data_IF_386708749668
#
_entry.id   IF_386708749668
#
_cell.length_a   1.000
_cell.length_b   1.000
_cell.length_c   1.000
_cell.angle_alpha   90.00
_cell.angle_beta   90.00
_cell.angle_gamma   90.00
#
_symmetry.space_group_name_H-M   'P 1'
#
loop_
_entity.id
_entity.type
_entity.pdbx_description
1 polymer ?
#
# COMPACT_ATOMS: atom_id res chain seq x y z
N UNK A 1 62.94 -9.80 -17.70
CA UNK A 1 62.05 -7.95 -17.09
C UNK A 1 60.76 -8.59 -16.51
N UNK A 2 60.07 -8.16 -15.43
CA UNK A 2 60.91 -7.75 -14.28
C UNK A 2 59.71 -8.12 -13.31
N UNK A 3 60.80 -9.23 -12.05
CA UNK A 3 60.51 -9.52 -11.40
C UNK A 3 60.48 -8.82 -9.88
N UNK A 4 59.62 -7.72 -9.71
CA UNK A 4 60.56 -6.33 -8.58
C UNK A 4 59.63 -5.69 -8.75
N UNK A 5 58.59 -5.85 -8.91
CA UNK A 5 57.11 -4.52 -8.13
C UNK A 5 56.31 -5.07 -7.32
N UNK A 6 55.91 -6.81 -6.78
CA UNK A 6 54.95 -7.25 -6.35
C UNK A 6 55.20 -7.61 -5.09
N UNK A 7 56.78 -7.68 -4.82
CA UNK A 7 57.63 -8.04 -3.77
C UNK A 7 57.36 -6.55 -2.38
N UNK A 8 56.40 -5.54 -2.56
CA UNK A 8 56.67 -4.49 -1.63
C UNK A 8 55.11 -4.52 -0.75
N UNK A 9 54.88 -5.24 -1.36
CA UNK A 9 52.90 -5.71 -0.79
C UNK A 9 53.04 -6.83 0.41
N UNK A 10 53.76 -7.99 0.74
CA UNK A 10 53.63 -8.84 1.29
C UNK A 10 55.07 -8.48 3.01
N UNK A 11 55.66 -7.30 3.25
CA UNK A 11 56.22 -7.17 4.55
C UNK A 11 56.49 -5.77 5.17
N UNK A 12 54.64 -5.90 5.56
CA UNK A 12 54.34 -4.62 6.40
C UNK A 12 53.09 -5.24 7.31
N UNK A 13 53.13 -6.43 7.01
CA UNK A 13 52.31 -7.09 8.55
C UNK A 13 52.95 -7.84 9.39
N UNK A 14 54.01 -7.44 10.06
CA UNK A 14 54.38 -8.63 11.17
C UNK A 14 55.22 -7.66 12.02
N UNK A 15 54.49 -6.60 12.75
CA UNK A 15 54.83 -5.98 14.18
C UNK A 15 53.62 -6.35 14.96
N UNK A 16 53.20 -7.55 15.37
CA UNK A 16 52.75 -7.92 16.84
C UNK A 16 53.78 -9.15 17.48
N UNK A 17 54.25 -8.32 19.12
CA UNK A 17 54.93 -8.92 19.48
C UNK A 17 54.27 -10.03 20.05
N UNK A 18 55.32 -10.87 20.23
CA UNK A 18 54.89 -12.16 20.94
C UNK A 18 54.72 -11.71 22.47
N UNK A 19 53.00 -13.00 23.03
CA UNK A 19 52.79 -12.37 24.27
C UNK A 19 53.46 -13.44 24.88
N UNK A 20 54.31 -12.55 26.15
CA UNK A 20 55.56 -13.33 27.00
C UNK A 20 54.37 -13.88 28.19
N UNK A 21 53.01 -13.63 28.79
CA UNK A 21 52.58 -14.22 29.82
C UNK A 21 50.90 -14.98 29.74
N UNK A 22 50.54 -15.78 30.53
CA UNK A 22 49.77 -16.72 30.31
C UNK A 22 48.42 -16.06 30.51
N UNK A 23 48.06 -14.84 31.12
CA UNK A 23 47.03 -14.11 31.58
C UNK A 23 46.85 -12.96 30.05
N UNK A 24 47.32 -12.82 29.15
CA UNK A 24 46.70 -12.25 28.01
C UNK A 24 46.80 -13.29 26.69
N UNK A 25 46.62 -14.20 27.01
CA UNK A 25 46.08 -15.62 26.15
C UNK A 25 45.06 -15.41 26.33
N UNK A 26 44.07 -15.74 27.49
CA UNK A 26 42.69 -15.67 28.39
C UNK A 26 41.96 -14.57 27.84
N UNK A 27 42.68 -12.94 28.05
CA UNK A 27 41.73 -12.42 27.33
C UNK A 27 41.65 -12.48 25.80
N UNK A 28 42.27 -12.70 25.63
CA UNK A 28 42.05 -13.00 23.59
C UNK A 28 40.68 -14.34 23.31
N UNK A 29 40.69 -15.31 24.19
CA UNK A 29 39.71 -15.87 23.90
C UNK A 29 38.32 -15.46 25.02
N UNK A 30 38.48 -14.60 25.80
CA UNK A 30 37.15 -13.72 26.27
C UNK A 30 36.51 -12.85 24.74
N UNK A 31 37.21 -12.02 24.32
CA UNK A 31 36.61 -11.93 22.73
C UNK A 31 36.17 -12.65 21.87
N UNK A 32 36.63 -14.01 21.49
CA UNK A 32 36.18 -14.72 20.42
C UNK A 32 34.96 -15.40 20.93
N UNK A 33 34.54 -15.41 22.08
CA UNK A 33 33.17 -15.58 22.45
C UNK A 33 31.94 -14.87 22.49
N UNK A 34 32.62 -13.60 22.75
CA UNK A 34 31.28 -12.22 22.45
C UNK A 34 31.10 -11.96 20.63
N UNK A 35 31.92 -12.63 20.10
CA UNK A 35 31.83 -11.65 18.39
C UNK A 35 30.88 -12.72 17.55
N UNK A 36 30.91 -14.25 17.93
CA UNK A 36 30.50 -15.01 17.73
C UNK A 36 28.79 -15.66 17.64
N UNK A 37 28.10 -14.42 18.09
CA UNK A 37 26.46 -15.01 18.32
C UNK A 37 25.21 -14.00 17.87
N UNK A 38 25.63 -12.96 17.43
CA UNK A 38 24.00 -12.24 16.85
C UNK A 38 24.04 -12.74 15.60
N UNK A 39 24.57 -13.84 14.88
CA UNK A 39 23.14 -14.01 13.45
C UNK A 39 21.92 -13.16 13.51
N UNK A 40 21.51 -12.22 13.56
CA UNK A 40 19.77 -11.53 13.17
C UNK A 40 19.65 -12.48 12.56
N UNK A 41 18.89 -13.52 12.29
CA UNK A 41 17.98 -14.48 11.72
C UNK A 41 16.61 -13.08 11.24
N UNK A 42 17.34 -12.32 10.09
CA UNK A 42 16.15 -12.21 9.51
C UNK A 42 16.07 -13.17 9.01
N UNK A 43 14.82 -14.02 9.45
CA UNK A 43 14.24 -15.39 9.01
C UNK A 43 13.68 -14.30 7.82
N UNK A 44 13.59 -14.98 6.44
CA UNK A 44 13.23 -14.35 5.05
C UNK A 44 11.44 -15.13 5.53
N UNK A 45 10.65 -14.43 6.03
CA UNK A 45 8.92 -14.15 6.35
C UNK A 45 8.64 -15.30 4.53
N UNK A 46 8.42 -16.01 5.01
CA UNK A 46 7.59 -16.67 3.60
C UNK A 46 5.85 -15.42 3.17
N UNK A 47 6.26 -14.97 2.45
CA UNK A 47 5.17 -13.67 1.80
C UNK A 47 4.03 -14.75 2.31
N UNK A 48 3.91 -16.11 1.23
CA UNK A 48 2.91 -16.86 1.27
C UNK A 48 2.33 -17.40 1.89
N UNK A 49 3.07 -17.54 3.32
CA UNK A 49 2.41 -18.36 5.06
C UNK A 49 2.11 -17.44 5.97
N UNK A 50 2.43 -16.00 5.69
CA UNK A 50 2.03 -15.22 6.49
C UNK A 50 0.33 -14.63 5.60
N UNK A 51 0.23 -14.65 4.70
CA UNK A 51 -0.84 -14.30 4.01
C UNK A 51 -2.21 -15.84 4.88
N UNK A 52 -1.40 -16.68 4.86
CA UNK A 52 -2.24 -18.09 4.90
C UNK A 52 -3.09 -18.13 6.03
N UNK A 53 -1.70 -17.37 7.05
CA UNK A 53 -1.79 -16.89 8.65
C UNK A 53 -2.69 -15.78 9.17
N UNK A 54 -2.63 -14.84 7.83
CA UNK A 54 -4.09 -14.09 8.21
C UNK A 54 -5.16 -14.06 7.59
N UNK A 55 -5.24 -15.15 6.54
CA UNK A 55 -6.98 -15.46 5.92
C UNK A 55 -7.55 -16.41 6.65
N UNK A 56 -6.69 -17.12 7.71
CA UNK A 56 -6.80 -18.14 9.20
C UNK A 56 -7.60 -17.21 10.46
N UNK A 57 -6.48 -16.15 10.27
CA UNK A 57 -7.66 -14.98 11.80
C UNK A 57 -8.76 -14.79 11.56
N UNK A 58 -9.22 -14.50 10.15
CA UNK A 58 -10.71 -14.15 9.95
C UNK A 58 -11.44 -15.47 9.40
N UNK A 59 -11.06 -16.93 9.98
CA UNK A 59 -11.94 -17.93 9.90
C UNK A 59 -12.02 -18.54 11.07
N UNK A 60 -13.07 -19.11 11.09
CA UNK A 60 -13.64 -19.72 13.08
C UNK A 60 -13.53 -21.20 12.58
N UNK A 61 -12.75 -21.13 13.84
CA UNK A 61 -11.49 -22.57 14.19
C UNK A 61 -12.50 -23.65 13.96
N UNK A 62 -11.45 -24.37 13.46
CA UNK A 62 -11.68 -25.52 13.26
C UNK A 62 -12.88 -26.10 11.71
N UNK A 63 -12.18 -25.01 10.75
CA UNK A 63 -12.75 -25.74 9.28
C UNK A 63 -11.32 -26.02 8.58
N UNK A 64 -11.22 -26.56 8.03
CA UNK A 64 -10.29 -27.46 6.95
C UNK A 64 -10.50 -26.14 5.94
N UNK A 65 -8.93 -25.80 5.62
CA UNK A 65 -9.02 -25.18 4.45
C UNK A 65 -8.07 -25.69 3.60
N UNK A 66 -8.42 -25.75 2.05
CA UNK A 66 -7.47 -25.55 0.54
C UNK A 66 -7.16 -25.16 0.05
N UNK A 67 -6.08 -24.46 -0.44
CA UNK A 67 -5.30 -23.85 -1.25
C UNK A 67 -5.04 -23.99 -2.47
N UNK A 68 -5.49 -22.94 -3.39
CA UNK A 68 -4.88 -23.16 -4.79
C UNK A 68 -4.63 -21.91 -5.69
N UNK A 69 -3.70 -22.31 -6.62
CA UNK A 69 -2.83 -21.72 -7.37
C UNK A 69 -2.68 -20.02 -6.77
N UNK A 70 -1.96 -20.34 -5.29
CA UNK A 70 -1.25 -19.05 -4.81
C UNK A 70 0.08 -18.78 -5.42
N UNK A 71 0.18 -17.55 -5.61
CA UNK A 71 1.20 -16.52 -5.99
C UNK A 71 1.68 -15.57 -5.29
N UNK A 72 2.58 -15.43 -5.15
CA UNK A 72 2.70 -13.43 -4.93
C UNK A 72 3.33 -12.66 -6.04
N UNK A 73 2.84 -11.32 -5.63
CA UNK A 73 2.75 -10.44 -7.29
C UNK A 73 3.61 -9.17 -5.81
N UNK A 74 4.15 -8.19 -6.60
CA UNK A 74 4.81 -7.14 -6.17
C UNK A 74 3.92 -6.48 -5.20
N UNK A 75 5.03 -5.60 -4.29
CA UNK A 75 4.14 -4.87 -2.94
C UNK A 75 3.63 -5.92 -2.29
N UNK A 76 3.84 -7.04 -1.62
CA UNK A 76 3.68 -7.77 -0.53
C UNK A 76 2.10 -8.21 -0.64
N UNK A 77 2.11 -8.29 -2.15
CA UNK A 77 0.34 -8.97 -2.55
C UNK A 77 0.61 -10.61 -2.75
N UNK A 78 -0.27 -11.31 -1.79
CA UNK A 78 -0.65 -13.08 -2.05
C UNK A 78 -1.80 -12.94 -2.62
N UNK A 79 -1.69 -13.48 -3.85
CA UNK A 79 -3.26 -14.04 -4.17
C UNK A 79 -3.26 -15.62 -5.01
N UNK A 80 -4.76 -15.64 -4.80
CA UNK A 80 -4.71 -17.41 -5.01
C UNK A 80 -6.76 -17.81 -4.67
N UNK A 81 -6.65 -18.86 -4.57
CA UNK A 81 -8.23 -19.25 -3.94
C UNK A 81 -8.24 -20.28 -2.85
N UNK A 82 -8.89 -20.04 -2.07
CA UNK A 82 -9.41 -20.55 -0.66
C UNK A 82 -10.39 -21.46 -0.90
N UNK A 83 -10.50 -22.98 0.17
CA UNK A 83 -11.74 -23.59 0.01
C UNK A 83 -11.88 -23.93 1.13
N UNK A 84 -12.74 -24.02 1.75
CA UNK A 84 -13.07 -23.79 3.19
C UNK A 84 -14.35 -24.96 3.38
N UNK A 85 -14.27 -26.30 4.53
CA UNK A 85 -14.72 -27.31 4.30
C UNK A 85 -15.62 -27.04 5.83
N UNK A 86 -17.10 -27.49 6.19
CA UNK A 86 -17.62 -27.15 7.11
C UNK A 86 -17.86 -28.97 8.12
N UNK A 87 -18.07 -28.65 9.36
CA UNK A 87 -17.91 -30.20 9.88
C UNK A 87 -17.88 -31.24 9.62
N UNK A 88 -19.51 -31.02 8.29
CA UNK A 88 -19.79 -32.24 7.26
C UNK A 88 -18.99 -32.74 6.20
N UNK A 89 -18.21 -32.39 5.97
CA UNK A 89 -16.99 -32.33 4.70
C UNK A 89 -17.47 -31.22 3.23
N UNK A 90 -18.80 -30.32 3.62
CA UNK A 90 -19.37 -29.44 2.46
C UNK A 90 -18.60 -28.39 2.40
N UNK A 91 -18.23 -28.04 1.25
CA UNK A 91 -17.48 -26.76 0.63
C UNK A 91 -18.22 -25.84 -0.91
N UNK A 92 -18.30 -24.93 0.11
CA UNK A 92 -19.01 -23.98 -1.56
C UNK A 92 -18.43 -23.63 -2.54
N UNK A 93 -16.85 -24.41 -2.71
CA UNK A 93 -16.33 -24.08 -3.71
C UNK A 93 -15.35 -23.26 -3.37
N UNK A 94 -13.91 -22.85 -4.37
CA UNK A 94 -12.87 -22.20 -4.26
C UNK A 94 -13.08 -21.05 -4.60
N UNK A 95 -13.18 -20.14 -3.81
CA UNK A 95 -13.17 -18.77 -4.29
C UNK A 95 -11.94 -17.78 -4.43
N UNK A 96 -11.27 -16.76 -4.76
CA UNK A 96 -10.33 -15.86 -4.93
C UNK A 96 -10.49 -14.93 -4.07
N UNK A 97 -9.23 -14.83 -3.28
CA UNK A 97 -8.86 -14.25 -2.16
C UNK A 97 -7.51 -13.07 -2.55
N UNK A 98 -7.59 -11.79 -2.26
CA UNK A 98 -6.31 -11.13 -2.00
C UNK A 98 -5.66 -10.97 -0.88
N UNK A 99 -4.49 -11.22 -0.32
CA UNK A 99 -3.69 -10.62 0.72
C UNK A 99 -2.61 -8.91 0.81
N UNK A 100 -2.97 -8.32 1.54
CA UNK A 100 -2.42 -7.00 1.70
C UNK A 100 -2.41 -6.31 2.54
N UNK A 101 -0.83 -6.29 3.27
CA UNK A 101 -0.95 -5.11 4.18
C UNK A 101 -1.33 -5.33 5.84
N UNK A 102 -1.31 -6.99 5.56
CA UNK A 102 -2.07 -7.89 6.88
C UNK A 102 -3.93 -7.40 6.91
N UNK A 103 -4.37 -7.16 5.65
CA UNK A 103 -6.13 -7.64 5.37
C UNK A 103 -6.16 -8.51 4.32
N UNK A 104 -7.04 -9.20 4.35
CA UNK A 104 -7.16 -9.99 3.38
C UNK A 104 -8.79 -9.74 2.40
N UNK A 105 -8.53 -10.08 1.81
CA UNK A 105 -9.92 -9.65 0.88
C UNK A 105 -10.31 -11.28 -0.13
N UNK A 106 -11.57 -11.54 0.52
CA UNK A 106 -11.88 -13.04 0.58
C UNK A 106 -13.22 -13.32 -0.37
N UNK A 107 -13.41 -12.43 -1.28
CA UNK A 107 -14.24 -11.51 -2.55
C UNK A 107 -14.19 -10.01 -3.06
N UNK A 108 -12.60 -10.44 -4.00
CA UNK A 108 -12.48 -9.40 -4.37
C UNK A 108 -12.57 -9.06 -5.55
N UNK A 109 -13.54 -7.62 -6.03
CA UNK A 109 -13.96 -7.33 -7.02
C UNK A 109 -12.99 -7.08 -7.94
N UNK A 110 -13.41 -7.15 -9.68
CA UNK A 110 -12.72 -7.80 -10.82
C UNK A 110 -11.36 -7.00 -10.90
N UNK A 111 -11.50 -5.62 -10.88
CA UNK A 111 -10.56 -4.82 -11.28
C UNK A 111 -9.44 -4.85 -10.28
N UNK A 112 -10.16 -5.33 -8.76
CA UNK A 112 -9.21 -5.26 -7.44
C UNK A 112 -7.99 -6.67 -8.21
N UNK A 113 -8.25 -8.13 -8.52
CA UNK A 113 -8.15 -9.17 -9.19
C UNK A 113 -6.83 -8.61 -10.15
N UNK A 114 -7.46 -8.10 -10.92
CA UNK A 114 -6.55 -7.80 -12.36
C UNK A 114 -5.53 -6.76 -12.01
N UNK A 115 -5.74 -5.63 -11.09
CA UNK A 115 -4.12 -5.25 -11.08
C UNK A 115 -3.57 -5.61 -9.63
N UNK A 116 -3.84 -6.55 -8.59
CA UNK A 116 -3.21 -6.37 -7.66
C UNK A 116 -2.55 -7.65 -7.82
N UNK A 117 -2.94 -8.92 -8.69
CA UNK A 117 -2.68 -9.97 -8.86
C UNK A 117 -2.26 -10.31 -9.88
N UNK A 118 -1.02 -8.96 -10.96
CA UNK A 118 -0.81 -8.81 -11.96
C UNK A 118 1.54 -8.41 -11.56
N UNK A 119 1.47 -9.13 -12.34
CA UNK A 119 3.02 -9.14 -12.60
C UNK A 119 3.66 -7.62 -13.05
N UNK A 120 2.96 -6.81 -13.47
CA UNK A 120 2.69 -5.80 -13.63
C UNK A 120 1.52 -4.67 -13.47
N UNK A 121 1.40 -4.62 -12.07
CA UNK A 121 0.36 -3.65 -11.53
C UNK A 121 -0.15 -2.25 -12.34
N UNK A 122 1.25 -1.72 -12.82
CA UNK A 122 0.90 -0.22 -13.40
C UNK A 122 0.52 -0.71 -15.38
N UNK A 123 0.86 -1.42 -15.60
CA UNK A 123 0.53 -1.84 -16.93
C UNK A 123 -1.05 -2.03 -16.86
N UNK A 124 -1.77 -3.17 -16.16
CA UNK A 124 -3.01 -3.27 -15.56
C UNK A 124 -3.53 -2.04 -15.41
N UNK A 125 -3.13 -1.12 -14.64
CA UNK A 125 -3.84 0.07 -14.05
C UNK A 125 -4.14 0.47 -15.55
N UNK A 126 -3.23 1.25 -16.21
CA UNK A 126 -3.28 1.77 -17.41
C UNK A 126 -4.22 0.85 -18.74
N UNK A 127 -3.80 -0.26 -18.40
CA UNK A 127 -5.11 -1.14 -19.66
C UNK A 127 -6.48 -0.70 -19.09
N UNK A 128 -6.75 -0.98 -17.62
CA UNK A 128 -8.17 -1.21 -17.00
C UNK A 128 -8.90 0.22 -17.12
N UNK A 129 -8.04 1.56 -16.77
CA UNK A 129 -8.15 2.59 -16.85
C UNK A 129 -7.95 4.20 -17.85
N UNK A 130 -7.20 3.63 -18.19
CA UNK A 130 -6.28 4.45 -19.10
C UNK A 130 -5.34 5.12 -18.56
N UNK A 131 -5.21 5.13 -17.02
CA UNK A 131 -4.09 6.06 -16.76
C UNK A 131 -2.82 5.37 -16.55
N UNK A 132 -2.04 6.44 -16.62
CA UNK A 132 -0.63 6.41 -17.16
C UNK A 132 0.27 5.91 -16.03
N UNK A 133 1.15 5.64 -16.40
CA UNK A 133 2.48 5.16 -14.72
C UNK A 133 2.32 6.45 -14.40
N UNK A 134 2.53 6.09 -12.96
CA UNK A 134 2.79 7.15 -12.30
C UNK A 134 4.77 7.52 -12.10
N UNK A 135 5.08 7.98 -13.13
CA UNK A 135 6.74 8.38 -13.09
C UNK A 135 6.99 9.51 -12.78
N UNK A 136 8.36 9.73 -12.37
CA UNK A 136 8.77 10.70 -12.14
C UNK A 136 8.37 11.88 -13.49
N UNK A 137 8.22 11.55 -14.63
CA UNK A 137 7.99 12.19 -15.82
C UNK A 137 6.55 12.94 -15.30
N UNK A 138 5.50 12.34 -14.50
CA UNK A 138 4.12 12.36 -14.75
C UNK A 138 3.84 13.14 -13.38
N UNK A 139 4.00 14.45 -13.75
CA UNK A 139 3.54 15.56 -12.03
C UNK A 139 2.02 15.69 -11.95
N UNK A 140 1.73 15.52 -13.33
CA UNK A 140 0.09 15.87 -12.96
C UNK A 140 -0.65 14.50 -12.31
N UNK A 141 -0.36 13.82 -12.46
CA UNK A 141 -1.05 12.51 -11.82
C UNK A 141 -1.08 12.64 -10.10
N UNK A 142 0.77 12.57 -9.80
CA UNK A 142 1.45 13.29 -8.74
C UNK A 142 0.18 14.12 -7.58
N UNK A 143 0.20 15.30 -8.36
CA UNK A 143 -0.86 15.94 -7.93
C UNK A 143 -2.39 15.65 -7.75
N UNK A 144 -2.77 14.56 -8.29
CA UNK A 144 -4.06 14.32 -8.54
C UNK A 144 -4.27 13.44 -7.54
N UNK A 145 -3.56 12.35 -7.58
CA UNK A 145 -3.30 11.62 -5.88
C UNK A 145 -3.20 12.35 -4.98
N UNK A 146 -2.13 13.06 -5.00
CA UNK A 146 -2.15 13.77 -3.45
C UNK A 146 -3.48 14.47 -3.64
N UNK A 147 -3.78 15.57 -4.58
CA UNK A 147 -4.92 16.18 -4.17
C UNK A 147 -6.39 15.36 -3.57
N UNK A 148 -6.79 14.30 -4.15
CA UNK A 148 -7.57 13.66 -3.90
C UNK A 148 -7.56 12.94 -3.07
N UNK A 149 -6.02 12.59 -1.95
CA UNK A 149 -6.21 11.65 -1.19
C UNK A 149 -6.62 12.67 0.25
N UNK A 150 -5.95 13.78 0.10
CA UNK A 150 -6.54 15.02 0.74
C UNK A 150 -7.45 15.39 1.15
N UNK A 151 -8.73 15.44 0.30
CA UNK A 151 -9.93 15.61 0.13
C UNK A 151 -10.56 14.46 1.02
N UNK A 152 -9.84 13.40 0.30
CA UNK A 152 -10.67 11.58 0.57
C UNK A 152 -10.80 11.40 1.98
N UNK A 153 -9.61 12.22 2.51
CA UNK A 153 -9.49 11.88 3.97
C UNK A 153 -10.01 13.51 4.89
N UNK A 154 -9.88 14.65 4.49
CA UNK A 154 -11.04 15.50 4.88
C UNK A 154 -12.23 14.94 4.95
N UNK A 155 -12.71 14.51 4.26
CA UNK A 155 -14.28 14.22 3.76
C UNK A 155 -14.82 12.81 4.65
N UNK A 156 -13.80 11.96 5.24
CA UNK A 156 -13.69 11.08 5.92
C UNK A 156 -13.76 11.63 7.86
N UNK A 157 -12.78 12.82 7.74
CA UNK A 157 -13.09 13.22 8.89
C UNK A 157 -13.81 13.68 9.44
N UNK A 158 -14.86 14.56 8.01
CA UNK A 158 -15.96 15.24 8.53
C UNK A 158 -17.08 14.00 8.48
N UNK A 159 -17.02 13.05 7.77
CA UNK A 159 -18.13 12.08 8.30
C UNK A 159 -17.78 11.90 9.86
N UNK A 160 -16.57 11.17 10.15
CA UNK A 160 -16.55 10.87 11.83
C UNK A 160 -17.11 11.61 12.58
N UNK A 161 -16.58 13.13 12.70
CA UNK A 161 -17.34 13.78 13.31
C UNK A 161 -18.72 14.54 13.19
N UNK A 162 -18.88 14.85 12.60
CA UNK A 162 -20.67 14.70 11.99
C UNK A 162 -21.43 14.22 11.31
N UNK A 163 -21.47 12.36 11.61
CA UNK A 163 -22.22 11.61 11.29
C UNK A 163 -22.93 11.61 9.78
N UNK A 164 -22.36 12.58 9.29
CA UNK A 164 -23.06 13.37 7.76
C UNK A 164 -21.75 13.39 6.99
N UNK A 165 -22.14 12.97 5.64
CA UNK A 165 -21.44 14.12 4.79
C UNK A 165 -21.73 15.51 3.78
N UNK A 166 -21.18 16.30 3.87
CA UNK A 166 -21.28 17.56 3.37
C UNK A 166 -21.30 17.48 2.06
N UNK A 167 -22.52 19.01 2.10
CA UNK A 167 -23.05 19.18 0.25
C UNK A 167 -22.01 19.38 -0.12
N UNK A 168 -21.21 19.89 0.39
CA UNK A 168 -20.45 20.56 -0.79
C UNK A 168 -18.84 20.75 -0.52
N UNK A 169 -17.71 20.32 -1.38
CA UNK A 169 -16.38 20.05 -1.11
C UNK A 169 -16.03 21.44 -0.42
N UNK A 170 -16.25 22.87 -0.50
CA UNK A 170 -16.48 23.77 0.10
C UNK A 170 -16.88 24.20 2.04
N UNK A 171 -17.39 23.12 1.99
CA UNK A 171 -17.93 23.20 3.55
C UNK A 171 -16.47 22.56 4.17
N UNK A 172 -15.72 21.67 3.50
CA UNK A 172 -14.49 21.46 4.10
C UNK A 172 -13.36 21.94 4.94
N UNK A 173 -13.37 23.52 3.86
CA UNK A 173 -12.53 24.36 4.38
C UNK A 173 -12.64 25.39 5.27
N UNK A 174 -11.71 25.51 5.95
CA UNK A 174 -12.15 26.72 7.34
C UNK A 174 -12.56 28.06 7.39
N UNK A 175 -12.59 28.34 5.85
CA UNK A 175 -13.41 29.71 5.57
C UNK A 175 -14.44 29.68 5.06
N UNK A 176 -15.60 28.75 5.09
CA UNK A 176 -16.24 28.22 4.39
C UNK A 176 -17.99 29.04 4.96
N UNK A 177 -18.49 30.00 4.77
CA UNK A 177 -19.37 30.88 5.13
C UNK A 177 -20.71 30.76 4.67
N UNK A 178 -20.79 29.77 4.09
CA UNK A 178 -22.60 29.40 3.12
C UNK A 178 -22.59 28.39 3.89
N UNK A 179 -23.91 27.89 4.39
CA UNK A 179 -24.94 27.05 4.96
C UNK A 179 -25.08 26.75 6.54
N UNK A 180 -26.18 25.37 6.86
CA UNK A 180 -26.33 25.63 8.17
C UNK A 180 -24.99 24.74 8.66
N UNK A 181 -24.31 25.32 9.86
CA UNK A 181 -23.11 24.62 10.24
C UNK A 181 -23.48 23.07 11.00
N UNK A 182 -22.59 21.98 10.79
CA UNK A 182 -23.25 20.94 11.76
C UNK A 182 -22.59 21.25 12.88
N UNK A 183 -23.09 20.14 13.81
CA UNK A 183 -22.97 20.57 15.50
C UNK A 183 -21.83 20.36 15.92
N UNK A 184 -20.84 19.41 14.96
CA UNK A 184 -19.74 18.99 15.53
C UNK A 184 -18.84 19.56 14.98
N UNK A 185 -18.84 20.81 14.03
CA UNK A 185 -17.72 20.94 13.18
C UNK A 185 -16.23 21.19 14.17
N UNK A 186 -15.12 20.93 13.36
CA UNK A 186 -14.05 21.43 13.85
C UNK A 186 -13.93 22.85 14.15
N UNK A 187 -12.94 23.36 14.95
CA UNK A 187 -12.42 25.05 14.66
C UNK A 187 -11.45 24.44 14.12
N UNK A 188 -11.35 25.31 12.83
CA UNK A 188 -10.45 25.95 11.63
C UNK A 188 -10.46 24.54 10.37
N UNK A 189 -12.04 23.99 10.64
CA UNK A 189 -12.38 22.83 9.11
C UNK A 189 -11.27 22.12 8.94
N UNK A 190 -11.57 20.81 8.02
CA UNK A 190 -10.59 19.71 7.86
C UNK A 190 -9.63 19.68 6.70
N UNK A 191 -9.73 20.84 5.94
CA UNK A 191 -8.43 21.28 5.19
C UNK A 191 -8.60 22.87 4.67
N UNK A 192 -7.30 23.65 4.54
CA UNK A 192 -6.90 24.70 4.67
C UNK A 192 -7.30 25.30 3.44
N UNK A 193 -7.31 24.98 2.32
CA UNK A 193 -7.44 25.38 1.03
C UNK A 193 -8.53 23.92 0.34
N UNK A 194 -9.47 24.23 -0.71
CA UNK A 194 -9.84 23.32 -1.61
C UNK A 194 -8.85 23.51 -2.45
N UNK A 195 -8.00 22.09 -2.96
CA UNK A 195 -7.67 22.32 -4.26
C UNK A 195 -8.13 21.99 -5.55
N UNK A 196 -7.49 22.47 -6.37
CA UNK A 196 -8.32 22.34 -7.68
C UNK A 196 -7.38 20.94 -8.55
N UNK A 197 -8.33 20.98 -9.37
CA UNK A 197 -7.42 19.93 -10.43
C UNK A 197 -6.35 20.03 -11.30
N UNK A 198 -5.46 19.58 -11.87
CA UNK A 198 -4.02 19.97 -12.66
C UNK A 198 -4.55 20.83 -13.64
N UNK A 199 -5.39 21.04 -14.25
CA UNK A 199 -6.31 21.58 -15.17
C UNK A 199 -7.17 23.36 -15.08
N UNK A 200 -7.03 23.51 -13.49
CA UNK A 200 -7.69 24.59 -12.71
C UNK A 200 -9.49 24.81 -13.13
N UNK A 201 -10.15 23.04 -12.97
CA UNK A 201 -10.89 22.92 -12.10
C UNK A 201 -11.03 22.35 -10.86
N UNK A 202 -12.60 22.55 -10.36
CA UNK A 202 -13.46 21.70 -9.45
C UNK A 202 -13.20 20.10 -9.64
N UNK A 203 -12.19 19.65 -8.19
CA UNK A 203 -13.35 18.03 -8.29
C UNK A 203 -14.55 18.03 -8.24
N UNK A 204 -14.97 16.93 -9.08
CA UNK A 204 -16.71 16.22 -9.03
C UNK A 204 -16.56 15.68 -7.79
N UNK A 205 -17.19 15.87 -7.17
CA UNK A 205 -18.41 15.58 -5.78
C UNK A 205 -19.21 15.17 -5.82
N UNK A 206 -19.47 13.40 -5.86
CA UNK A 206 -20.93 13.07 -5.72
C UNK A 206 -21.25 12.37 -4.04
N UNK A 207 -22.61 12.56 -3.37
CA UNK A 207 -22.69 11.98 -2.13
C UNK A 207 -23.68 11.09 -3.08
N UNK A 208 -23.77 9.75 -2.86
CA UNK A 208 -24.18 8.55 -2.93
C UNK A 208 -25.24 8.46 -1.61
N UNK A 209 -26.64 8.28 -2.32
CA UNK A 209 -27.65 8.44 -1.55
C UNK A 209 -27.94 6.75 -0.96
N UNK A 210 -27.31 5.76 -0.64
CA UNK A 210 -27.22 4.61 0.08
C UNK A 210 -27.59 4.21 1.19
N UNK A 211 -29.13 3.96 1.66
CA UNK A 211 -29.38 2.58 2.88
C UNK A 211 -28.53 1.63 3.00
N UNK A 212 -27.58 1.64 4.06
CA UNK A 212 -27.07 0.26 4.72
C UNK A 212 -25.87 -0.30 3.75
N UNK A 213 -24.99 -1.02 4.78
CA UNK A 213 -23.62 -0.87 4.71
C UNK A 213 -22.28 -0.78 3.23
N UNK A 214 -22.63 -0.04 2.86
CA UNK A 214 -21.52 -0.44 1.46
C UNK A 214 -20.59 0.61 2.27
N UNK A 215 -19.38 0.59 1.64
CA UNK A 215 -17.93 1.06 1.98
C UNK A 215 -17.58 2.63 1.21
N UNK A 216 -18.80 2.87 0.38
CA UNK A 216 -18.69 4.01 -0.84
C UNK A 216 -19.66 4.87 -0.51
N UNK A 217 -19.35 5.85 0.31
CA UNK A 217 -20.40 6.85 1.17
C UNK A 217 -20.70 8.09 -0.05
N UNK A 218 -19.47 8.08 -1.13
CA UNK A 218 -19.33 9.38 -2.16
C UNK A 218 -18.54 9.35 -3.07
N UNK A 219 -18.66 9.75 -4.28
CA UNK A 219 -17.30 9.63 -5.05
C UNK A 219 -17.05 11.78 -5.54
N UNK A 220 -15.69 11.30 -5.56
CA UNK A 220 -14.34 12.40 -5.68
C UNK A 220 -13.85 12.09 -6.91
N UNK A 221 -13.85 12.83 -7.91
CA UNK A 221 -12.75 12.48 -9.33
C UNK A 221 -12.86 13.52 -10.30
N UNK A 222 -11.80 14.16 -11.07
CA UNK A 222 -11.10 14.45 -11.89
C UNK A 222 -11.66 13.64 -13.08
N UNK A 223 -12.35 14.81 -14.22
CA UNK A 223 -12.53 13.93 -15.65
C UNK A 223 -11.55 14.50 -16.70
N UNK A 224 -9.69 14.14 -16.41
CA UNK A 224 -9.16 14.25 -17.01
C UNK A 224 -8.85 15.52 -18.21
N UNK A 225 -7.92 16.34 -18.36
CA UNK A 225 -7.87 17.29 -19.06
C UNK A 225 -8.59 17.45 -19.75
N UNK A 226 -9.52 16.81 -20.85
CA UNK A 226 -10.60 17.32 -21.71
C UNK A 226 -12.16 17.11 -20.94
N UNK A 227 -12.06 17.43 -19.55
CA UNK A 227 -13.43 16.98 -18.75
C UNK A 227 -14.59 16.86 -19.47
N UNK A 228 -14.45 15.19 -19.84
CA UNK A 228 -15.04 14.31 -20.50
C UNK A 228 -14.99 13.05 -19.83
N UNK A 229 -15.76 12.08 -19.88
CA UNK A 229 -15.53 10.85 -19.00
C UNK A 229 -15.02 9.82 -20.29
N UNK A 230 -14.15 9.08 -19.49
CA UNK A 230 -13.50 8.27 -20.04
C UNK A 230 -11.91 8.84 -20.49
N UNK A 231 -11.62 8.67 -21.62
CA UNK A 231 -10.06 8.99 -22.00
C UNK A 231 -9.08 8.14 -21.51
N UNK A 232 -7.67 8.61 -21.53
CA UNK A 232 -6.71 7.95 -21.45
C UNK A 232 -5.42 8.72 -21.23
N UNK A 233 -4.73 8.36 -20.44
CA UNK A 233 -2.99 9.21 -19.98
C UNK A 233 -4.11 10.86 -19.41
N UNK A 234 -3.52 11.51 -19.89
CA UNK A 234 -3.93 13.02 -19.10
C UNK A 234 -5.46 13.33 -19.43
N UNK A 235 -6.31 12.84 -20.22
CA UNK A 235 -7.57 13.03 -20.60
C UNK A 235 -8.38 11.52 -19.84
N UNK A 236 -7.59 10.26 -19.00
CA UNK A 236 -8.17 9.56 -17.80
C UNK A 236 -8.87 10.23 -16.81
N UNK A 237 -10.25 9.45 -16.64
CA UNK A 237 -10.73 9.80 -15.28
C UNK A 237 -9.93 8.78 -14.16
N UNK A 238 -9.69 9.84 -13.30
CA UNK A 238 -9.07 9.40 -11.64
C UNK A 238 -10.06 10.04 -11.04
N UNK A 239 -10.41 8.89 -9.61
CA UNK A 239 -11.32 8.97 -8.57
C UNK A 239 -10.75 8.51 -7.44
N UNK A 240 -11.48 8.56 -6.35
CA UNK A 240 -11.72 8.15 -4.82
C UNK A 240 -11.08 6.61 -4.79
N UNK A 241 -11.90 6.08 -5.71
CA UNK A 241 -11.99 4.50 -6.14
C UNK A 241 -10.57 3.68 -6.40
N UNK A 242 -9.88 4.46 -7.41
CA UNK A 242 -8.60 4.42 -8.03
C UNK A 242 -7.62 4.40 -6.84
N UNK A 243 -7.43 5.31 -5.72
CA UNK A 243 -6.37 5.67 -5.25
C UNK A 243 -5.81 4.04 -4.56
N UNK A 244 -6.79 3.12 -3.81
CA UNK A 244 -6.37 2.11 -3.38
C UNK A 244 -5.01 1.38 -4.65
N UNK A 245 -5.07 1.80 -5.99
CA UNK A 245 -4.04 1.28 -6.77
C UNK A 245 -2.88 2.30 -7.18
N UNK A 246 -3.30 3.64 -6.97
CA UNK A 246 -2.11 4.41 -7.12
C UNK A 246 -1.30 4.50 -6.01
N UNK A 247 -2.12 3.74 -4.73
CA UNK A 247 -1.56 3.95 -3.53
C UNK A 247 -0.40 2.87 -3.51
N UNK A 248 -0.91 1.43 -4.07
CA UNK A 248 0.01 0.22 -4.42
C UNK A 248 0.91 0.28 -5.21
N UNK A 249 0.76 1.42 -6.18
CA UNK A 249 1.98 1.40 -7.28
C UNK A 249 3.10 2.11 -6.76
N UNK A 250 2.36 3.53 -5.83
CA UNK A 250 3.57 4.43 -5.50
C UNK A 250 4.60 3.60 -4.20
N UNK A 251 3.88 2.46 -3.78
CA UNK A 251 4.72 1.81 -2.71
C UNK A 251 5.79 0.42 -3.27
N UNK A 252 5.79 0.59 -4.23
CA UNK A 252 6.44 -0.91 -5.49
C UNK A 252 8.15 0.03 -5.63
#
# INVERSE_FOLDING_TARGET
MSTMLLSWLFERVNHYNKPTTITEVVTLLKWTLTLGGILLMFGCADPIEDAKKTLETGLFQNIEVEYRNIQSFPGDVVCGEINSFDRWGNSPGYKRFIVRADRASLVPVENDWEIFCSEDPTAALQARFGIDPMNGKNSTLQTVHRHLSELDFALRQYLTDNAALPLTTQELASASTTGPQPKNRKEGGYIDKIPEDPWGRPYHYEKLRRLHPAPKTYKLYTLGRDGVAGGTGEDADIGNWQLKYLDHIVSL
#
